data_IF_047046201776
#
_entry.id   IF_047046201776
#
_cell.length_a   1.000
_cell.length_b   1.000
_cell.length_c   1.000
_cell.angle_alpha   90.00
_cell.angle_beta   90.00
_cell.angle_gamma   90.00
#
_symmetry.space_group_name_H-M   'P 1'
#
loop_
_entity.id
_entity.type
_entity.pdbx_description
1 polymer ?
#
# COMPACT_ATOMS: atom_id res chain seq x y z
N UNK A 1 -11.31 -0.75 -0.96
CA UNK A 1 -10.63 0.49 -1.53
C UNK A 1 -10.20 0.18 -2.59
N UNK A 2 -9.67 -1.42 -2.84
CA UNK A 2 -9.05 -1.87 -4.05
C UNK A 2 -9.48 -2.21 -5.44
N UNK A 3 -10.69 -2.13 -5.46
CA UNK A 3 -11.19 -1.96 -6.50
C UNK A 3 -10.62 -0.42 -7.49
N UNK A 4 -10.71 0.37 -6.70
CA UNK A 4 -10.47 2.02 -6.92
C UNK A 4 -9.06 1.97 -7.51
N UNK A 5 -7.97 1.17 -6.86
CA UNK A 5 -6.35 1.53 -6.78
C UNK A 5 -6.49 0.20 -7.93
N UNK A 6 -7.08 -0.51 -8.42
CA UNK A 6 -6.91 -1.39 -9.40
C UNK A 6 -7.16 -0.84 -10.99
N UNK A 7 -8.69 0.09 -10.84
CA UNK A 7 -8.78 0.96 -11.64
C UNK A 7 -7.55 1.65 -12.12
N UNK A 8 -7.00 2.29 -11.38
CA UNK A 8 -6.13 3.40 -11.54
C UNK A 8 -4.58 2.59 -11.76
N UNK A 9 -4.15 1.67 -11.64
CA UNK A 9 -3.31 0.73 -11.83
C UNK A 9 -3.02 0.41 -13.20
N UNK A 10 -4.34 0.10 -13.50
CA UNK A 10 -4.56 -0.50 -14.85
C UNK A 10 -5.17 0.52 -15.90
N UNK A 11 -5.11 1.40 -15.77
CA UNK A 11 -4.94 3.00 -16.25
C UNK A 11 -3.91 3.42 -16.88
N UNK A 12 -2.68 3.12 -15.74
CA UNK A 12 -1.16 3.78 -15.70
C UNK A 12 -0.67 2.47 -16.71
N UNK A 13 -0.87 1.33 -16.48
CA UNK A 13 -0.17 0.18 -17.46
C UNK A 13 -0.61 0.12 -18.54
N UNK A 14 -1.83 0.21 -18.89
CA UNK A 14 -2.33 0.42 -20.54
C UNK A 14 -1.39 1.73 -21.53
N UNK A 15 -1.25 2.69 -20.20
CA UNK A 15 -0.32 3.67 -20.88
C UNK A 15 1.29 3.62 -20.95
N UNK A 16 1.54 2.67 -20.53
CA UNK A 16 3.01 2.55 -20.85
C UNK A 16 3.76 3.18 -19.40
N UNK A 17 2.83 3.57 -18.23
CA UNK A 17 3.40 4.40 -17.19
C UNK A 17 4.20 4.16 -15.78
N UNK A 18 3.78 2.78 -16.18
CA UNK A 18 4.02 2.20 -14.78
C UNK A 18 5.57 1.86 -13.92
N UNK A 19 6.22 2.88 -14.84
CA UNK A 19 7.46 2.86 -13.96
C UNK A 19 8.14 4.70 -13.65
N UNK A 20 6.94 5.53 -14.18
CA UNK A 20 6.41 6.98 -14.02
C UNK A 20 5.45 7.49 -13.25
N UNK A 21 4.48 6.32 -12.93
CA UNK A 21 2.93 6.81 -12.27
C UNK A 21 3.59 5.92 -10.96
N UNK A 22 3.49 6.68 -9.19
CA UNK A 22 2.72 5.69 -8.21
C UNK A 22 1.47 6.37 -8.08
N UNK A 23 0.93 4.84 -7.53
CA UNK A 23 -0.52 5.01 -6.64
C UNK A 23 0.18 5.03 -5.28
N UNK A 24 -0.79 6.69 -5.10
CA UNK A 24 -0.79 6.14 -3.63
C UNK A 24 -1.96 6.08 -2.85
N UNK A 25 -2.16 5.42 -1.62
CA UNK A 25 -3.61 5.41 -0.86
C UNK A 25 -3.12 6.27 0.43
N UNK A 26 -3.59 7.56 0.65
CA UNK A 26 -3.43 8.19 1.88
C UNK A 26 -4.83 7.78 2.86
N UNK A 27 -4.59 7.14 4.51
CA UNK A 27 -5.49 6.96 5.24
C UNK A 27 -5.75 5.42 5.46
N UNK A 28 -6.17 4.86 6.04
CA UNK A 28 -6.70 3.80 6.52
C UNK A 28 -5.83 2.53 6.10
N UNK A 29 -4.24 2.94 5.97
CA UNK A 29 -3.26 2.03 6.25
C UNK A 29 -2.81 1.41 7.09
N UNK A 30 -3.39 -0.16 7.34
CA UNK A 30 -2.65 -0.72 9.12
C UNK A 30 -2.66 -2.30 8.22
N UNK A 31 -1.78 -3.20 9.38
CA UNK A 31 -1.63 -4.72 9.07
C UNK A 31 -3.05 -5.03 8.34
N UNK A 32 -4.66 -4.63 8.33
CA UNK A 32 -5.12 -5.61 8.04
C UNK A 32 -5.66 -4.43 6.30
N UNK A 33 -5.65 -3.96 6.17
CA UNK A 33 -5.15 -3.39 5.31
C UNK A 33 -4.72 -3.32 4.08
N UNK A 34 -3.33 -3.19 4.42
CA UNK A 34 -2.00 -2.67 3.40
C UNK A 34 -2.07 -3.89 2.13
N UNK A 35 -2.10 -5.52 2.45
CA UNK A 35 -1.71 -6.18 1.54
C UNK A 35 -2.99 -5.69 0.41
N UNK A 36 -4.37 -5.68 1.27
CA UNK A 36 -5.10 -5.41 -0.20
C UNK A 36 -4.88 -4.13 -1.08
N UNK A 37 -4.30 -2.99 -0.32
CA UNK A 37 -3.80 -2.23 -1.23
C UNK A 37 -2.75 -2.28 -1.87
N UNK A 38 -1.08 -2.69 -1.49
CA UNK A 38 -0.42 -2.88 -2.31
C UNK A 38 -0.72 -4.45 -3.38
N UNK A 39 -1.51 -5.13 -3.23
CA UNK A 39 -1.85 -6.43 -4.22
C UNK A 39 -2.66 -5.88 -5.22
N UNK A 40 -3.79 -4.42 -5.08
CA UNK A 40 -4.31 -4.09 -5.72
C UNK A 40 -3.47 -2.55 -6.92
N UNK A 41 -2.22 -2.40 -6.44
CA UNK A 41 -1.71 -1.69 -7.16
C UNK A 41 -0.65 -0.48 -6.67
N UNK A 42 -1.44 -0.05 -5.60
CA UNK A 42 -0.79 0.46 -4.87
C UNK A 42 0.88 0.57 -4.19
N UNK A 43 1.75 1.32 -4.65
CA UNK A 43 3.23 1.40 -4.16
C UNK A 43 3.50 2.40 -3.47
N UNK A 44 2.47 3.35 -2.47
CA UNK A 44 2.88 4.12 -2.05
C UNK A 44 1.80 4.21 -0.77
N UNK A 45 2.20 4.23 0.60
CA UNK A 45 1.19 3.69 1.18
C UNK A 45 1.37 4.75 2.56
N UNK A 46 0.32 5.52 3.32
CA UNK A 46 0.30 6.14 4.14
C UNK A 46 -0.17 6.01 5.31
N UNK A 47 0.58 5.51 6.47
CA UNK A 47 0.57 5.05 7.38
C UNK A 47 0.43 5.67 8.68
N UNK A 48 -0.80 6.26 8.81
CA UNK A 48 -0.48 6.82 10.74
C UNK A 48 -1.09 6.67 12.04
N UNK A 49 -2.05 6.42 11.97
CA UNK A 49 -3.06 5.97 13.64
C UNK A 49 -2.19 4.05 14.14
N UNK A 50 -2.26 3.44 12.87
CA UNK A 50 -1.42 2.42 12.63
C UNK A 50 -0.02 2.09 13.37
N UNK A 51 0.97 3.11 12.92
CA UNK A 51 2.29 2.85 13.03
C UNK A 51 2.12 3.44 15.13
N UNK A 52 1.62 3.82 15.17
CA UNK A 52 1.83 5.16 16.55
C UNK A 52 0.68 4.14 17.44
N UNK A 53 0.31 3.51 17.46
CA UNK A 53 -0.48 2.47 17.91
C UNK A 53 -0.69 1.32 18.12
N UNK A 54 1.03 0.89 17.86
CA UNK A 54 1.43 -0.24 17.72
C UNK A 54 1.86 -0.50 19.25
N UNK A 55 1.76 -1.86 19.82
CA UNK A 55 2.01 -2.00 21.38
C UNK A 55 3.22 -2.38 21.28
N UNK A 56 3.83 -2.87 20.15
CA UNK A 56 5.39 -3.39 20.36
C UNK A 56 6.23 -2.14 19.68
N UNK A 57 5.79 -1.42 19.44
CA UNK A 57 6.47 0.15 19.25
C UNK A 57 6.55 0.50 17.76
N UNK A 58 7.04 1.83 17.01
CA UNK A 58 6.92 2.38 15.76
C UNK A 58 8.04 1.22 14.97
N UNK A 59 8.93 0.45 15.17
CA UNK A 59 9.81 -0.31 14.55
C UNK A 59 8.98 -0.98 14.13
N UNK A 60 8.60 -2.15 14.98
CA UNK A 60 7.81 -3.22 14.92
C UNK A 60 7.25 -2.39 13.80
N UNK A 61 5.86 -1.62 13.77
CA UNK A 61 4.74 -1.34 13.15
C UNK A 61 5.33 -1.42 11.65
N UNK A 62 6.88 -0.40 11.52
CA UNK A 62 6.93 0.06 10.38
C UNK A 62 7.68 -1.24 9.54
N UNK A 63 8.19 -2.06 10.10
CA UNK A 63 8.79 -3.48 9.69
C UNK A 63 8.13 -4.12 9.18
N UNK A 64 6.63 -4.42 10.08
CA UNK A 64 5.53 -5.41 9.78
C UNK A 64 4.74 -5.16 8.31
N UNK A 65 4.81 -3.58 8.41
CA UNK A 65 3.62 -2.90 7.42
C UNK A 65 4.12 -3.22 6.44
N UNK A 66 5.94 -3.05 5.80
CA UNK A 66 6.42 -2.91 4.60
C UNK A 66 6.64 -4.25 4.38
N UNK A 67 6.39 -5.65 4.95
CA UNK A 67 6.75 -7.05 5.10
C UNK A 67 5.34 -7.01 4.53
N UNK A 68 4.48 -6.92 4.76
CA UNK A 68 2.52 -7.36 4.32
C UNK A 68 3.03 -7.00 3.11
N UNK A 69 3.28 -5.61 2.95
CA UNK A 69 3.16 -4.87 1.38
C UNK A 69 3.89 -5.19 0.47
N UNK A 70 5.57 -5.43 0.82
CA UNK A 70 6.28 -6.43 -0.47
C UNK A 70 5.91 -7.47 -1.13
N UNK A 71 5.29 -8.27 0.42
CA UNK A 71 4.77 -9.22 0.16
C UNK A 71 3.95 -9.61 -0.80
N UNK A 72 3.26 -8.70 -0.80
CA UNK A 72 1.66 -8.65 -1.49
C UNK A 72 1.59 -7.68 -2.85
N UNK A 73 3.05 -7.01 -3.06
CA UNK A 73 2.69 -6.30 -4.41
C UNK A 73 3.25 -7.29 -5.67
N UNK A 74 2.38 -7.24 -6.22
CA UNK A 74 2.66 -7.71 -7.72
C UNK A 74 2.18 -7.34 -9.12
N UNK A 75 1.87 -5.61 -8.83
CA UNK A 75 1.69 -4.87 -10.18
C UNK A 75 2.55 -4.77 -10.79
#
# INVERSE_FOLDING_TARGET
>A
MEPKIRQVRDMITARGLGDSVHVEVDGGISPATIAGAAKAGANVLIAGSALYRDPKGLAHAVTELRALATAAFTA
#
